data_IF_657439264863
#
_entry.id   IF_657439264863
#
_cell.length_a   1.000
_cell.length_b   1.000
_cell.length_c   1.000
_cell.angle_alpha   90.00
_cell.angle_beta   90.00
_cell.angle_gamma   90.00
#
_symmetry.space_group_name_H-M   'P 1'
#
loop_
_entity.id
_entity.type
_entity.pdbx_description
1 polymer ?
#
# COMPACT_ATOMS: atom_id res chain seq x y z
N UNK A 1 -8.91 -18.92 -20.37
CA UNK A 1 -8.63 -19.30 -18.62
C UNK A 1 -7.74 -19.92 -17.76
N UNK A 2 -7.27 -19.12 -16.68
CA UNK A 2 -6.10 -19.91 -16.52
C UNK A 2 -6.75 -21.01 -14.88
N UNK A 3 -5.88 -21.40 -14.95
CA UNK A 3 -6.05 -22.24 -14.14
C UNK A 3 -5.00 -22.51 -13.13
N UNK A 4 -5.55 -22.07 -11.98
CA UNK A 4 -4.73 -22.10 -10.63
C UNK A 4 -3.97 -23.57 -10.05
N UNK A 5 -2.96 -23.31 -10.24
CA UNK A 5 -2.04 -24.91 -9.92
C UNK A 5 -0.74 -24.46 -8.67
N UNK A 6 -0.41 -25.82 -8.09
CA UNK A 6 0.94 -25.78 -8.04
C UNK A 6 2.23 -24.81 -7.96
N UNK A 7 2.94 -23.85 -7.74
CA UNK A 7 4.06 -23.31 -8.32
C UNK A 7 4.85 -23.90 -9.08
N UNK A 8 5.46 -24.88 -8.62
CA UNK A 8 6.67 -25.45 -9.73
C UNK A 8 5.35 -25.92 -10.56
N UNK A 9 4.65 -26.63 -10.04
CA UNK A 9 3.63 -27.26 -11.61
C UNK A 9 3.33 -26.61 -12.00
N UNK A 10 3.40 -25.25 -12.46
CA UNK A 10 2.78 -24.21 -13.37
C UNK A 10 3.86 -24.13 -13.85
N UNK A 11 5.32 -24.47 -13.07
CA UNK A 11 6.85 -23.48 -13.75
C UNK A 11 6.40 -24.02 -14.91
N UNK A 12 6.74 -25.95 -14.54
CA UNK A 12 7.05 -26.43 -15.33
C UNK A 12 6.29 -26.94 -16.55
N UNK A 13 5.23 -26.87 -16.49
CA UNK A 13 4.08 -26.49 -18.07
C UNK A 13 4.45 -25.07 -18.47
N UNK A 14 4.78 -23.97 -18.31
CA UNK A 14 5.12 -22.86 -19.05
C UNK A 14 6.62 -23.59 -19.57
N UNK A 15 7.59 -24.09 -18.99
CA UNK A 15 8.69 -24.11 -20.03
C UNK A 15 8.62 -25.08 -20.85
N UNK A 16 7.85 -26.47 -20.32
CA UNK A 16 7.84 -27.29 -21.43
C UNK A 16 7.14 -26.56 -22.47
N UNK A 17 5.93 -25.65 -22.59
CA UNK A 17 5.20 -24.68 -23.30
C UNK A 17 6.13 -24.12 -24.71
N UNK A 18 7.22 -23.56 -23.58
CA UNK A 18 7.90 -22.40 -24.55
C UNK A 18 9.05 -23.60 -25.29
N UNK A 19 9.10 -24.60 -24.55
CA UNK A 19 10.40 -25.43 -24.90
C UNK A 19 9.50 -26.11 -26.33
N UNK A 20 8.63 -26.08 -26.41
CA UNK A 20 7.82 -26.86 -27.21
C UNK A 20 7.63 -25.41 -28.65
N UNK A 21 8.06 -23.96 -28.61
CA UNK A 21 7.50 -23.29 -29.41
C UNK A 21 6.19 -22.75 -29.06
N UNK A 22 5.54 -22.85 -28.10
CA UNK A 22 3.70 -22.91 -28.11
C UNK A 22 4.05 -21.10 -27.22
N UNK A 23 3.19 -20.53 -27.61
CA UNK A 23 2.93 -19.61 -26.60
C UNK A 23 2.50 -19.73 -25.44
N UNK A 24 2.90 -19.15 -24.80
CA UNK A 24 2.27 -19.29 -23.25
C UNK A 24 2.24 -18.49 -22.02
N UNK A 25 1.55 -18.48 -21.22
CA UNK A 25 1.46 -16.90 -19.92
C UNK A 25 1.50 -17.57 -18.80
N UNK A 26 2.68 -17.33 -17.87
CA UNK A 26 2.56 -17.49 -16.21
C UNK A 26 2.18 -16.64 -15.42
N UNK A 27 1.50 -16.75 -14.85
CA UNK A 27 1.54 -15.74 -13.60
C UNK A 27 1.26 -15.77 -12.22
N UNK A 28 2.60 -15.25 -11.51
CA UNK A 28 3.02 -15.65 -9.97
C UNK A 28 3.15 -14.67 -9.54
N UNK A 29 2.05 -14.97 -7.93
CA UNK A 29 2.03 -14.02 -6.51
C UNK A 29 3.62 -14.39 -6.28
N UNK A 30 4.29 -12.88 -6.34
CA UNK A 30 5.89 -12.92 -5.50
C UNK A 30 5.77 -12.63 -4.06
N UNK A 31 4.76 -11.65 -3.59
CA UNK A 31 4.39 -11.26 -2.81
C UNK A 31 2.95 -10.55 -2.74
N UNK A 32 2.22 -10.52 -1.45
CA UNK A 32 0.84 -10.28 -1.38
C UNK A 32 0.62 -9.20 -1.82
N UNK A 33 1.10 -8.25 -2.17
CA UNK A 33 0.57 -6.71 -2.95
C UNK A 33 1.56 -7.03 -4.54
N UNK A 34 1.96 -7.94 -5.07
CA UNK A 34 3.29 -8.33 -6.43
C UNK A 34 2.91 -9.68 -7.09
N UNK A 35 2.37 -9.36 -8.35
CA UNK A 35 2.13 -10.45 -9.15
C UNK A 35 3.23 -10.29 -10.61
N UNK A 36 3.94 -11.21 -10.80
CA UNK A 36 4.69 -11.04 -12.08
C UNK A 36 4.01 -12.11 -12.81
N UNK A 37 3.38 -11.78 -14.38
CA UNK A 37 3.40 -12.19 -15.36
C UNK A 37 4.05 -12.49 -16.93
N UNK A 38 4.45 -13.66 -17.03
CA UNK A 38 5.62 -13.83 -18.03
C UNK A 38 4.36 -14.31 -19.32
N UNK A 39 4.66 -13.45 -20.37
CA UNK A 39 4.37 -14.15 -21.71
C UNK A 39 5.62 -14.49 -22.54
N UNK A 40 5.67 -16.22 -23.04
CA UNK A 40 6.38 -16.05 -23.84
C UNK A 40 6.01 -16.43 -25.16
N UNK A 41 7.03 -16.51 -26.46
CA UNK A 41 6.78 -17.07 -27.68
C UNK A 41 5.56 -16.24 -27.93
N UNK A 42 5.50 -14.87 -27.87
CA UNK A 42 4.14 -13.96 -28.61
C UNK A 42 5.11 -13.95 -29.60
N UNK A 43 4.34 -14.08 -31.22
CA UNK A 43 4.51 -13.95 -32.49
C UNK A 43 4.83 -12.59 -33.13
N UNK A 44 5.55 -12.35 -33.98
CA UNK A 44 5.91 -10.98 -34.58
C UNK A 44 5.12 -10.24 -35.16
N UNK A 45 4.53 -8.85 -34.57
CA UNK A 45 3.47 -8.22 -35.20
C UNK A 45 1.74 -8.60 -34.38
N UNK A 46 2.02 -9.78 -33.48
CA UNK A 46 0.79 -10.22 -32.81
C UNK A 46 0.44 -8.73 -31.51
N UNK A 47 -0.59 -8.71 -31.12
CA UNK A 47 -1.09 -8.39 -29.72
C UNK A 47 -1.59 -8.98 -28.48
N UNK A 48 -1.35 -9.03 -27.42
CA UNK A 48 -1.65 -9.73 -26.53
C UNK A 48 -2.15 -8.56 -25.33
N UNK A 49 -3.49 -9.26 -25.05
CA UNK A 49 -4.16 -8.33 -24.32
C UNK A 49 -4.23 -9.24 -22.63
N UNK A 50 -3.96 -8.49 -21.39
CA UNK A 50 -3.78 -9.28 -20.18
C UNK A 50 -4.50 -8.81 -19.20
N UNK A 51 -5.83 -9.35 -19.14
CA UNK A 51 -6.88 -9.00 -18.05
C UNK A 51 -6.38 -9.45 -16.48
N UNK A 52 -6.33 -8.75 -15.38
CA UNK A 52 -6.42 -9.16 -13.92
C UNK A 52 -7.47 -8.76 -13.18
N UNK A 53 -8.16 -9.63 -13.06
CA UNK A 53 -9.24 -9.55 -11.87
C UNK A 53 -8.58 -10.25 -10.25
N UNK A 54 -8.54 -9.07 -9.52
CA UNK A 54 -8.56 -9.21 -8.04
C UNK A 54 -9.66 -8.29 -7.30
N UNK A 55 -9.56 -9.00 -6.05
CA UNK A 55 -10.62 -8.86 -4.37
C UNK A 55 -9.83 -8.75 -3.56
N UNK A 56 -10.08 -7.50 -2.91
CA UNK A 56 -9.32 -7.18 -1.48
C UNK A 56 -10.36 -6.40 -1.00
N UNK A 57 -9.69 -6.22 0.18
CA UNK A 57 -10.53 -5.06 1.47
C UNK A 57 -9.64 -3.96 1.39
N UNK A 58 -10.50 -2.85 0.88
CA UNK A 58 -9.97 -1.44 1.17
C UNK A 58 -9.52 -0.89 2.43
N UNK A 59 -8.26 -0.45 2.37
CA UNK A 59 -7.71 0.19 3.65
C UNK A 59 -8.59 1.40 4.11
N UNK A 60 -8.93 1.60 5.36
CA UNK A 60 -9.36 2.60 6.46
C UNK A 60 -8.90 3.24 7.30
N UNK A 61 -8.92 4.34 7.21
CA UNK A 61 -7.94 5.22 8.13
C UNK A 61 -8.90 5.73 9.44
N UNK A 62 -8.09 6.51 10.06
CA UNK A 62 -8.23 6.68 11.74
C UNK A 62 -10.23 7.58 11.94
N UNK A 63 -10.28 7.97 11.05
CA UNK A 63 -12.17 8.82 10.62
C UNK A 63 -12.77 7.99 9.94
N UNK A 64 -12.36 6.48 9.42
CA UNK A 64 -13.36 5.49 8.72
C UNK A 64 -13.73 6.10 7.59
N UNK A 65 -13.01 7.11 6.83
CA UNK A 65 -12.77 6.84 5.69
C UNK A 65 -12.23 5.92 4.80
N UNK A 66 -12.59 5.27 3.59
CA UNK A 66 -12.07 4.37 2.74
C UNK A 66 -11.20 5.17 1.70
N UNK A 67 -10.15 3.95 1.66
CA UNK A 67 -9.05 4.97 0.62
C UNK A 67 -8.62 3.33 -0.17
N UNK A 68 -8.63 3.45 -1.32
CA UNK A 68 -8.46 2.86 -2.53
C UNK A 68 -7.06 3.69 -3.14
N UNK A 69 -5.84 2.57 -3.42
CA UNK A 69 -4.77 3.04 -4.07
C UNK A 69 -4.53 2.11 -4.89
N UNK A 70 -4.02 2.88 -6.32
CA UNK A 70 -3.75 1.88 -7.26
C UNK A 70 -2.10 2.91 -7.49
N UNK A 71 -1.13 1.99 -7.40
CA UNK A 71 0.52 2.52 -7.61
C UNK A 71 0.79 2.18 -9.12
N UNK A 72 1.58 3.11 -9.34
CA UNK A 72 1.70 3.71 -10.81
C UNK A 72 3.10 2.98 -10.72
N UNK A 73 3.79 2.90 -9.87
CA UNK A 73 5.33 2.39 -10.13
C UNK A 73 5.88 1.24 -8.95
N UNK A 74 6.14 0.14 -9.45
CA UNK A 74 6.73 -0.82 -8.09
C UNK A 74 7.84 -0.02 -7.86
N UNK A 75 8.38 0.57 -6.70
CA UNK A 75 9.30 0.99 -6.23
C UNK A 75 10.10 0.02 -5.55
N UNK A 76 11.46 -0.48 -5.99
CA UNK A 76 12.44 -1.72 -5.14
C UNK A 76 12.20 -1.52 -4.12
N UNK A 77 12.12 -2.61 -3.18
CA UNK A 77 12.15 -3.03 -1.62
C UNK A 77 13.88 -2.74 -0.99
N UNK A 78 14.19 -2.45 0.13
CA UNK A 78 15.01 -2.74 0.83
C UNK A 78 15.39 -4.33 0.80
N UNK A 79 16.46 -4.71 0.13
CA UNK A 79 16.92 -5.93 0.24
C UNK A 79 18.03 -6.23 0.87
N UNK A 80 18.00 -6.71 2.45
CA UNK A 80 19.09 -7.22 3.12
C UNK A 80 20.60 -7.74 2.36
N UNK A 81 21.54 -7.95 2.63
CA UNK A 81 22.46 -8.44 2.06
C UNK A 81 22.31 -10.38 2.80
N UNK A 82 21.99 -11.59 2.82
CA UNK A 82 21.78 -12.62 2.44
C UNK A 82 19.96 -12.73 2.51
N UNK A 83 19.41 -11.84 1.97
CA UNK A 83 17.79 -11.74 1.93
C UNK A 83 17.87 -13.04 0.77
N UNK A 84 16.46 -13.69 1.17
CA UNK A 84 15.55 -14.87 0.08
C UNK A 84 14.58 -14.10 -0.06
N UNK A 85 14.34 -13.10 -0.29
CA UNK A 85 13.11 -12.24 -0.90
C UNK A 85 13.46 -12.23 -2.26
N UNK A 86 12.46 -12.93 -2.49
CA UNK A 86 12.18 -13.58 -4.42
C UNK A 86 11.81 -12.18 -5.35
N UNK A 87 11.75 -10.89 -4.56
CA UNK A 87 11.92 -9.48 -5.36
C UNK A 87 13.43 -8.67 -4.85
N UNK A 88 13.85 -9.41 -4.53
CA UNK A 88 15.32 -9.31 -4.11
C UNK A 88 16.05 -8.70 -5.27
N UNK A 89 16.84 -7.27 -5.61
CA UNK A 89 17.60 -6.88 -6.46
C UNK A 89 18.82 -7.86 -6.65
N UNK A 90 18.99 -8.78 -7.28
CA UNK A 90 20.31 -9.45 -7.43
C UNK A 90 21.44 -8.48 -7.35
N UNK A 91 22.22 -8.46 -5.85
CA UNK A 91 23.85 -7.74 -6.01
C UNK A 91 24.55 -9.01 -6.69
N UNK A 92 24.58 -7.99 -8.30
CA UNK A 92 25.34 -8.31 -9.05
C UNK A 92 26.15 -7.14 -8.89
N UNK A 93 27.19 -6.64 -8.75
CA UNK A 93 27.72 -5.17 -8.52
C UNK A 93 28.21 -5.06 -9.66
N UNK A 94 28.24 -3.98 -9.72
CA UNK A 94 27.96 -3.24 -11.05
C UNK A 94 26.33 -3.03 -11.25
N UNK A 95 26.51 -1.35 -10.75
CA UNK A 95 25.15 -0.65 -10.68
C UNK A 95 24.12 -0.73 -11.55
N UNK A 96 23.72 -2.28 -12.33
CA UNK A 96 22.89 -2.63 -13.32
C UNK A 96 21.21 -1.78 -12.79
N UNK A 97 21.24 -0.36 -12.17
CA UNK A 97 19.73 0.11 -12.70
C UNK A 97 19.07 -0.41 -13.70
N UNK A 98 18.43 -1.60 -13.60
CA UNK A 98 17.07 -1.51 -14.08
C UNK A 98 16.29 -0.12 -14.72
N UNK A 99 16.60 0.24 -15.53
CA UNK A 99 16.02 1.29 -15.97
C UNK A 99 15.06 0.28 -17.06
N UNK A 100 14.31 -0.02 -15.95
CA UNK A 100 12.51 0.07 -16.11
C UNK A 100 12.18 1.27 -16.41
N UNK A 101 12.07 1.56 -17.60
CA UNK A 101 10.92 2.30 -18.10
C UNK A 101 9.85 2.29 -17.59
N UNK A 102 9.64 2.93 -16.30
CA UNK A 102 8.46 2.97 -15.79
C UNK A 102 7.75 3.71 -16.18
N UNK A 103 6.62 3.67 -17.47
CA UNK A 103 5.58 4.15 -18.08
C UNK A 103 4.81 3.78 -17.31
N UNK A 104 3.89 4.25 -16.34
CA UNK A 104 2.61 3.78 -15.77
C UNK A 104 1.76 3.75 -16.85
N UNK A 105 1.83 3.39 -17.73
CA UNK A 105 0.40 3.10 -18.83
C UNK A 105 -0.65 2.94 -18.69
N UNK A 106 -1.01 3.74 -17.30
CA UNK A 106 -2.76 3.81 -16.95
C UNK A 106 -3.35 4.89 -17.34
N UNK A 107 -4.21 4.85 -18.86
CA UNK A 107 -4.64 6.06 -19.73
C UNK A 107 -6.19 6.75 -19.14
N UNK A 108 -6.71 5.10 -18.59
CA UNK A 108 -7.99 5.65 -18.36
C UNK A 108 -8.23 4.91 -16.59
N UNK A 109 -9.01 5.20 -16.02
CA UNK A 109 -9.28 4.70 -14.20
C UNK A 109 -10.64 5.06 -14.29
N UNK A 110 -11.61 3.73 -13.50
CA UNK A 110 -13.43 3.86 -13.48
C UNK A 110 -13.63 2.84 -12.70
N UNK A 111 -13.77 3.23 -11.50
CA UNK A 111 -14.70 2.83 -10.21
C UNK A 111 -16.36 3.28 -10.09
N UNK A 112 -16.77 1.90 -9.78
CA UNK A 112 -18.15 1.94 -9.54
C UNK A 112 -18.31 1.86 -8.14
N UNK A 113 -18.91 2.82 -7.07
CA UNK A 113 -19.41 2.51 -5.95
C UNK A 113 -20.38 2.43 -5.68
N UNK A 114 -20.59 1.29 -5.34
CA UNK A 114 -22.32 0.88 -4.57
C UNK A 114 -22.43 1.68 -3.33
N UNK A 115 -23.76 1.89 -2.87
CA UNK A 115 -24.01 2.41 -1.55
C UNK A 115 -23.63 3.59 -1.61
N UNK A 116 -24.14 4.33 -2.86
CA UNK A 116 -23.62 5.94 -2.97
C UNK A 116 -24.09 6.36 -1.48
N UNK A 117 -25.74 6.55 -1.38
CA UNK A 117 -26.09 7.04 0.01
C UNK A 117 -25.32 7.01 1.08
N UNK A 118 -24.85 6.33 1.70
CA UNK A 118 -23.44 5.88 2.70
C UNK A 118 -22.27 7.15 2.68
N UNK A 119 -21.75 7.48 1.11
CA UNK A 119 -21.20 8.02 1.64
C UNK A 119 -21.10 9.95 1.27
N UNK A 120 -20.70 10.25 2.19
CA UNK A 120 -20.73 11.73 2.26
C UNK A 120 -19.65 12.73 1.09
N UNK A 121 -18.57 11.98 0.68
CA UNK A 121 -17.63 12.33 -0.09
C UNK A 121 -17.23 12.20 -0.77
N UNK A 122 -16.28 12.00 -2.31
CA UNK A 122 -15.70 11.37 -3.21
C UNK A 122 -14.16 12.15 -3.11
N UNK A 123 -13.14 12.18 -3.10
CA UNK A 123 -12.34 12.83 -3.27
C UNK A 123 -10.60 12.60 -3.92
N UNK A 124 -9.71 13.29 -4.40
CA UNK A 124 -8.37 12.51 -4.87
C UNK A 124 -7.56 13.15 -4.58
N UNK A 125 -6.63 13.23 -3.74
CA UNK A 125 -5.48 14.32 -2.99
C UNK A 125 -4.23 14.13 -4.83
N UNK A 126 -4.28 13.37 -5.46
CA UNK A 126 -3.23 12.89 -6.68
C UNK A 126 -3.64 13.44 -7.79
N UNK A 127 -4.74 13.02 -8.01
CA UNK A 127 -5.53 13.34 -9.72
C UNK A 127 -6.81 13.67 -9.17
N UNK A 128 -7.24 14.99 -10.32
CA UNK A 128 -8.40 15.33 -10.99
C UNK A 128 -9.85 14.44 -10.87
N UNK A 129 -10.48 14.17 -10.55
CA UNK A 129 -11.26 13.02 -10.51
C UNK A 129 -13.29 14.08 -10.96
N UNK A 130 -13.90 13.23 -11.70
CA UNK A 130 -15.59 13.29 -12.21
C UNK A 130 -16.02 12.33 -11.20
N UNK A 131 -17.17 12.88 -10.72
CA UNK A 131 -17.85 11.75 -9.69
C UNK A 131 -19.38 11.94 -10.39
N UNK A 132 -20.13 11.01 -11.30
CA UNK A 132 -21.25 11.04 -11.54
C UNK A 132 -22.26 10.23 -10.67
N UNK A 133 -23.52 10.72 -9.96
CA UNK A 133 -24.80 9.52 -9.35
C UNK A 133 -25.44 8.85 -10.82
N UNK A 134 -25.31 7.53 -11.03
CA UNK A 134 -26.43 6.77 -11.59
C UNK A 134 -27.63 6.83 -10.89
N UNK A 135 -28.51 7.44 -11.54
CA UNK A 135 -29.68 8.25 -11.20
C UNK A 135 -30.36 6.62 -11.51
N UNK A 136 -30.13 5.50 -11.67
CA UNK A 136 -31.45 5.03 -11.46
C UNK A 136 -31.15 3.71 -10.82
N UNK A 137 -30.27 3.83 -9.61
CA UNK A 137 -29.30 2.86 -9.01
C UNK A 137 -28.56 3.34 -8.00
N UNK A 138 -28.31 2.68 -6.80
CA UNK A 138 -28.06 3.52 -5.57
C UNK A 138 -26.42 3.41 -5.57
N UNK A 139 -25.53 4.05 -6.94
CA UNK A 139 -24.21 3.84 -7.24
C UNK A 139 -23.63 5.30 -7.50
N UNK A 140 -22.14 5.26 -7.38
CA UNK A 140 -21.56 6.68 -7.80
C UNK A 140 -20.62 6.13 -8.69
N UNK A 141 -20.39 6.74 -9.67
CA UNK A 141 -19.59 6.92 -11.08
C UNK A 141 -18.15 7.23 -11.00
N UNK A 142 -16.83 7.30 -10.37
CA UNK A 142 -15.78 7.91 -10.37
C UNK A 142 -14.61 7.78 -11.60
N UNK A 143 -14.47 8.76 -12.12
CA UNK A 143 -13.65 8.98 -13.32
C UNK A 143 -12.42 9.53 -13.11
N UNK A 144 -11.27 9.34 -13.81
CA UNK A 144 -10.63 10.86 -13.98
C UNK A 144 -10.77 11.83 -14.95
N UNK A 145 -10.61 13.26 -14.70
CA UNK A 145 -11.04 14.48 -15.07
C UNK A 145 -10.55 14.26 -16.80
N UNK A 146 -9.10 14.09 -16.32
CA UNK A 146 -8.37 13.71 -18.03
C UNK A 146 -8.11 12.44 -18.20
N UNK A 147 -8.36 11.90 -19.60
CA UNK A 147 -7.22 10.83 -19.80
C UNK A 147 -6.00 10.65 -20.19
N UNK A 148 -4.92 11.08 -19.75
CA UNK A 148 -3.64 11.01 -19.62
C UNK A 148 -2.83 9.67 -18.87
N UNK A 149 -1.51 9.14 -18.76
CA UNK A 149 -1.02 8.28 -18.48
C UNK A 149 -1.09 9.09 -16.92
N UNK A 150 -1.02 8.60 -16.17
CA UNK A 150 -0.69 8.12 -14.58
C UNK A 150 0.85 8.53 -14.59
N UNK A 151 1.42 9.73 -14.10
CA UNK A 151 2.46 10.22 -13.33
C UNK A 151 3.14 9.76 -12.14
N UNK A 152 1.75 9.25 -11.50
CA UNK A 152 2.07 8.58 -9.84
C UNK A 152 1.15 8.31 -9.66
N UNK A 153 0.35 7.80 -8.08
CA UNK A 153 0.16 6.61 -7.68
C UNK A 153 -1.46 7.35 -7.65
N UNK A 154 -2.15 6.65 -8.07
CA UNK A 154 -3.82 6.95 -8.06
C UNK A 154 -4.33 6.99 -6.69
N UNK A 155 -5.04 7.92 -5.80
CA UNK A 155 -5.68 7.76 -4.29
C UNK A 155 -6.90 8.28 -4.68
N UNK A 156 -7.96 7.64 -4.11
CA UNK A 156 -9.22 7.74 -4.07
C UNK A 156 -9.30 7.57 -2.90
N UNK A 157 -10.00 8.68 -2.22
CA UNK A 157 -10.85 8.57 -0.83
C UNK A 157 -12.17 9.17 -0.83
N UNK A 158 -12.97 7.87 0.09
CA UNK A 158 -14.29 7.69 0.01
C UNK A 158 -14.95 8.49 1.54
N UNK A 159 -14.94 9.17 2.16
CA UNK A 159 -15.61 9.63 3.18
C UNK A 159 -16.98 9.15 3.60
N UNK A 160 -17.73 8.49 4.36
CA UNK A 160 -18.44 8.31 4.91
C UNK A 160 -19.46 8.89 5.62
N UNK A 161 -20.63 8.75 5.36
CA UNK A 161 -21.54 9.65 5.90
C UNK A 161 -21.78 9.42 7.84
N UNK A 162 -21.83 8.16 7.92
CA UNK A 162 -22.02 7.32 9.12
C UNK A 162 -20.80 6.25 9.58
N UNK A 163 -19.52 6.48 9.37
CA UNK A 163 -18.24 5.43 9.69
C UNK A 163 -18.41 4.63 10.84
N UNK A 164 -19.21 4.97 12.01
CA UNK A 164 -19.21 4.14 12.79
C UNK A 164 -20.63 3.70 13.03
N UNK A 165 -21.28 3.81 12.60
CA UNK A 165 -22.45 2.95 12.32
C UNK A 165 -22.41 1.02 11.96
N UNK A 166 -22.62 0.59 12.55
CA UNK A 166 -22.67 -0.61 12.32
C UNK A 166 -23.43 -1.03 10.63
N UNK A 167 -22.59 -1.44 10.46
CA UNK A 167 -23.19 -2.27 8.68
C UNK A 167 -23.36 -3.56 8.09
N UNK A 168 -24.54 -3.99 7.49
CA UNK A 168 -24.53 -5.28 7.33
C UNK A 168 -24.73 -5.14 5.42
N UNK A 169 -24.31 -6.59 4.72
CA UNK A 169 -24.56 -6.40 3.43
C UNK A 169 -24.84 -7.65 3.71
N UNK A 170 -26.22 -8.16 2.75
CA UNK A 170 -26.57 -9.72 2.61
C UNK A 170 -26.00 -10.02 0.98
N UNK A 171 -25.52 -11.00 0.70
CA UNK A 171 -25.11 -11.34 -0.69
C UNK A 171 -26.26 -12.23 -0.54
N UNK A 172 -27.34 -12.77 -1.33
CA UNK A 172 -28.53 -13.83 -1.90
C UNK A 172 -27.28 -14.94 -2.58
N UNK A 173 -28.10 -16.09 -1.79
CA UNK A 173 -27.14 -17.40 -2.56
C UNK A 173 -27.88 -17.33 -4.22
N UNK A 174 -27.14 -18.57 -4.78
CA UNK A 174 -27.64 -18.39 -6.33
C UNK A 174 -28.25 -19.53 -6.55
N UNK A 175 -29.33 -19.33 -7.25
CA UNK A 175 -29.96 -20.26 -7.66
C UNK A 175 -29.48 -21.62 -8.25
N UNK A 176 -29.11 -22.16 -7.70
CA UNK A 176 -27.73 -23.74 -8.14
C UNK A 176 -28.03 -24.43 -6.77
N UNK A 177 -28.78 -25.55 -6.76
CA UNK A 177 -28.88 -26.21 -5.28
C UNK A 177 -27.86 -27.02 -5.35
N UNK A 178 -27.27 -27.14 -4.13
CA UNK A 178 -25.78 -28.06 -4.08
C UNK A 178 -24.51 -27.46 -4.34
N UNK A 179 -24.48 -26.18 -4.56
CA UNK A 179 -23.24 -26.03 -4.96
C UNK A 179 -22.79 -24.48 -3.52
N UNK A 180 -21.60 -24.44 -3.15
CA UNK A 180 -21.24 -23.42 -2.36
C UNK A 180 -21.84 -21.89 -2.47
N UNK A 181 -21.91 -21.57 -3.24
CA UNK A 181 -22.50 -20.59 -3.86
C UNK A 181 -24.17 -20.19 -3.38
N UNK A 182 -25.13 -20.99 -3.40
CA UNK A 182 -26.24 -21.50 -2.98
C UNK A 182 -26.14 -21.27 -1.81
N UNK A 183 -25.73 -21.05 -0.77
CA UNK A 183 -26.18 -20.66 0.50
C UNK A 183 -25.78 -18.95 0.79
N UNK A 184 -26.68 -18.32 1.60
CA UNK A 184 -26.58 -16.66 1.78
C UNK A 184 -25.16 -16.43 2.55
N UNK A 185 -24.61 -15.17 2.19
CA UNK A 185 -23.47 -14.94 3.23
C UNK A 185 -23.94 -13.31 3.58
N UNK A 186 -23.29 -13.43 4.95
CA UNK A 186 -23.66 -12.05 5.63
C UNK A 186 -22.32 -10.95 6.19
N UNK A 187 -22.15 -10.27 5.58
CA UNK A 187 -21.00 -9.62 5.98
C UNK A 187 -21.32 -8.54 7.35
N UNK A 188 -20.55 -8.23 8.16
CA UNK A 188 -20.87 -7.56 8.99
C UNK A 188 -19.72 -6.30 9.42
N UNK A 189 -19.66 -4.84 9.08
CA UNK A 189 -18.37 -4.16 9.25
C UNK A 189 -19.26 -3.00 10.53
N UNK A 190 -18.10 -2.88 11.36
CA UNK A 190 -18.35 -2.41 12.49
C UNK A 190 -17.09 -1.55 12.69
N UNK A 191 -16.68 -0.99 12.82
CA UNK A 191 -15.81 0.12 13.23
C UNK A 191 -16.35 1.17 14.36
N UNK A 192 -15.74 0.37 15.89
CA UNK A 192 -16.41 1.39 17.37
C UNK A 192 -15.94 2.98 17.26
N UNK A 193 -16.03 3.73 17.70
CA UNK A 193 -15.50 4.72 17.61
C UNK A 193 -15.66 4.75 19.42
N UNK A 194 -14.67 4.31 20.26
CA UNK A 194 -14.45 4.47 21.48
C UNK A 194 -13.90 5.80 22.09
N UNK A 195 -14.53 6.11 23.34
CA UNK A 195 -13.81 7.23 23.88
C UNK A 195 -12.24 7.24 24.04
N UNK A 196 -11.23 8.11 23.84
CA UNK A 196 -10.20 8.25 23.97
C UNK A 196 -10.21 7.89 25.49
N UNK A 197 -9.28 6.85 25.86
CA UNK A 197 -8.82 6.60 26.56
C UNK A 197 -7.11 7.49 26.76
N UNK A 198 -7.47 8.52 27.22
CA UNK A 198 -6.18 9.26 27.83
C UNK A 198 -4.97 8.36 28.71
N UNK A 199 -4.69 7.49 28.32
CA UNK A 199 -3.51 6.46 28.69
C UNK A 199 -1.87 7.13 28.68
N UNK A 200 -1.55 7.53 29.38
CA UNK A 200 0.16 7.88 29.23
C UNK A 200 0.91 6.55 28.61
N UNK A 201 1.00 7.49 27.50
CA UNK A 201 1.72 6.43 26.39
C UNK A 201 3.52 7.17 26.28
N UNK A 202 4.02 5.92 25.39
CA UNK A 202 5.57 5.77 26.00
C UNK A 202 5.86 6.01 23.80
N UNK A 203 6.40 6.63 23.54
CA UNK A 203 7.07 6.87 22.67
C UNK A 203 8.39 6.78 22.16
N UNK A 204 8.86 5.85 21.56
CA UNK A 204 10.56 5.50 21.44
C UNK A 204 10.78 5.45 19.59
N UNK A 205 11.39 6.39 19.74
CA UNK A 205 11.92 7.03 18.45
C UNK A 205 13.28 6.04 17.72
N UNK A 206 13.36 5.52 17.28
CA UNK A 206 14.26 4.25 16.79
C UNK A 206 14.77 4.89 15.49
N UNK A 207 15.94 5.43 15.41
CA UNK A 207 16.86 6.14 13.46
C UNK A 207 17.54 5.43 13.40
N UNK A 208 17.88 5.27 12.46
CA UNK A 208 18.79 4.56 11.47
C UNK A 208 20.36 5.62 11.67
N UNK A 209 20.98 5.38 12.15
CA UNK A 209 22.19 6.13 11.61
C UNK A 209 23.53 5.54 10.68
N UNK A 210 23.11 4.38 10.23
CA UNK A 210 24.37 3.76 9.06
C UNK A 210 24.69 4.45 8.34
N UNK A 211 25.63 4.33 7.52
CA UNK A 211 26.51 4.90 6.66
C UNK A 211 25.57 5.04 5.46
N UNK A 212 24.87 4.22 5.31
CA UNK A 212 23.83 4.38 3.88
C UNK A 212 22.97 5.71 4.06
N UNK A 213 22.88 6.13 5.39
CA UNK A 213 21.93 7.31 6.20
C UNK A 213 22.01 8.38 5.50
N UNK A 214 23.46 8.52 4.97
CA UNK A 214 24.70 9.88 4.95
C UNK A 214 23.53 10.53 3.59
N UNK A 215 24.32 12.12 3.61
CA UNK A 215 23.37 12.83 2.74
C UNK A 215 21.94 13.46 3.24
N UNK A 216 21.20 13.25 2.31
CA UNK A 216 19.67 13.75 2.20
C UNK A 216 18.73 12.94 2.99
N UNK A 217 19.20 11.59 3.02
CA UNK A 217 18.49 10.37 3.81
C UNK A 217 18.79 10.97 5.51
N UNK A 218 19.87 11.10 5.89
CA UNK A 218 20.07 11.57 7.76
C UNK A 218 19.17 12.94 7.70
N UNK A 219 19.13 13.86 6.96
CA UNK A 219 18.52 15.17 6.62
C UNK A 219 17.21 15.13 6.72
N UNK A 220 16.58 14.42 5.88
CA UNK A 220 14.99 14.41 5.85
C UNK A 220 14.95 13.31 7.18
N UNK A 221 15.55 12.56 7.74
CA UNK A 221 15.50 11.84 8.92
C UNK A 221 15.39 12.71 10.17
N UNK A 222 16.25 13.57 10.19
CA UNK A 222 16.30 14.71 11.68
C UNK A 222 14.98 16.01 11.29
N UNK A 223 15.16 15.83 10.03
CA UNK A 223 13.67 17.58 9.91
C UNK A 223 12.51 16.47 10.36
N UNK A 224 12.30 14.94 10.00
CA UNK A 224 11.36 14.44 10.21
C UNK A 224 11.10 13.80 11.65
N UNK A 225 12.19 13.35 12.55
CA UNK A 225 12.14 13.37 13.85
C UNK A 225 11.81 14.95 14.33
N UNK A 226 12.11 16.20 14.36
CA UNK A 226 11.75 16.90 14.72
C UNK A 226 10.38 17.56 14.39
N UNK A 227 10.04 16.95 13.29
CA UNK A 227 8.01 16.85 13.53
C UNK A 227 7.54 16.32 14.46
N UNK A 228 7.76 15.01 14.63
CA UNK A 228 7.30 13.89 15.65
C UNK A 228 7.55 14.47 16.88
N UNK A 229 8.68 14.81 17.25
CA UNK A 229 8.93 15.94 18.83
C UNK A 229 8.05 16.36 19.06
N UNK A 230 7.25 17.52 18.08
CA UNK A 230 6.95 18.70 18.49
C UNK A 230 4.94 18.44 18.40
N UNK A 231 4.66 17.03 17.97
CA UNK A 231 3.47 16.41 17.56
C UNK A 231 3.21 14.85 18.89
N UNK A 232 4.44 15.24 19.52
CA UNK A 232 3.57 13.98 21.09
C UNK A 232 2.55 14.63 21.80
N UNK A 233 1.52 14.29 22.08
CA UNK A 233 0.27 14.85 22.60
C UNK A 233 1.04 15.03 24.17
N UNK A 234 0.80 15.87 24.70
CA UNK A 234 0.88 16.56 26.24
C UNK A 234 0.72 14.98 27.16
N UNK A 235 0.95 14.38 28.46
CA UNK A 235 1.13 13.97 29.64
C UNK A 235 1.46 12.23 28.58
N UNK A 236 2.95 12.36 27.75
CA UNK A 236 3.26 11.68 27.30
C UNK A 236 4.57 10.92 27.71
N UNK A 237 5.10 10.07 27.49
CA UNK A 237 6.60 9.92 27.68
C UNK A 237 7.37 9.53 26.32
N UNK A 238 8.71 10.14 26.09
CA UNK A 238 9.20 9.73 25.15
C UNK A 238 11.14 9.80 25.44
N UNK A 239 11.32 8.84 24.22
CA UNK A 239 12.93 8.46 23.89
C UNK A 239 13.50 8.54 22.77
N UNK A 240 15.04 8.73 22.33
CA UNK A 240 14.86 8.58 20.91
C UNK A 240 16.30 7.80 20.78
N UNK A 241 16.16 6.35 20.09
CA UNK A 241 17.47 5.67 20.21
C UNK A 241 18.25 5.59 18.79
N UNK A 242 19.05 5.97 18.69
CA UNK A 242 20.04 6.13 17.54
C UNK A 242 20.82 4.54 17.36
N UNK A 243 20.89 4.48 16.08
CA UNK A 243 21.69 2.51 15.77
C UNK A 243 22.02 2.84 14.22
N UNK A 244 23.32 1.65 14.43
CA UNK A 244 23.95 1.80 13.53
C UNK A 244 24.94 0.48 13.29
N UNK A 245 26.25 0.40 13.76
CA UNK A 245 26.93 -0.48 14.05
C UNK A 245 27.23 -0.40 15.48
N UNK A 246 26.24 0.50 16.13
CA UNK A 246 25.99 0.60 17.70
C UNK A 246 24.96 1.09 17.70
N UNK A 247 24.58 0.90 18.88
CA UNK A 247 23.41 2.25 19.52
C UNK A 247 23.68 2.64 20.50
N UNK A 248 23.02 4.22 20.40
CA UNK A 248 23.22 5.02 21.57
C UNK A 248 21.53 5.82 21.90
N UNK A 249 21.32 5.85 23.05
CA UNK A 249 19.91 6.25 24.11
C UNK A 249 20.04 7.76 24.28
N UNK A 250 19.33 8.62 24.30
CA UNK A 250 19.55 10.39 24.42
C UNK A 250 19.24 10.81 25.50
N UNK A 251 18.07 9.81 26.28
CA UNK A 251 18.32 9.64 27.70
C UNK A 251 18.17 8.23 28.22
N UNK A 252 19.10 7.90 29.86
CA UNK A 252 19.02 6.85 29.79
C UNK A 252 17.71 5.87 30.21
N UNK A 253 16.85 6.40 30.52
CA UNK A 253 15.24 6.24 30.48
C UNK A 253 13.83 6.93 29.96
N UNK A 254 13.24 6.52 29.16
CA UNK A 254 11.83 7.44 28.76
C UNK A 254 11.71 8.66 30.22
N UNK A 255 11.43 9.83 29.40
CA UNK A 255 11.26 11.07 30.02
C UNK A 255 10.23 11.65 29.79
N UNK A 256 9.15 11.94 30.96
CA UNK A 256 8.20 13.06 30.34
C UNK A 256 8.14 14.04 29.16
N UNK A 257 7.09 14.03 28.25
CA UNK A 257 7.11 15.15 27.49
C UNK A 257 6.76 16.13 28.22
N UNK A 258 7.86 17.20 28.23
CA UNK A 258 8.45 19.19 29.09
C UNK A 258 9.15 19.27 28.10
N UNK A 259 8.78 20.56 28.15
CA UNK A 259 10.02 22.42 27.62
C UNK A 259 11.44 21.86 27.52
N UNK A 260 11.60 21.38 28.74
CA UNK A 260 12.83 20.90 29.02
C UNK A 260 13.53 19.96 28.78
N UNK A 261 13.02 18.57 28.04
CA UNK A 261 13.36 17.38 27.94
C UNK A 261 13.06 17.73 26.04
N UNK A 262 11.96 18.28 25.54
CA UNK A 262 12.07 18.65 24.46
C UNK A 262 13.15 19.20 23.59
N UNK A 263 13.74 20.32 24.34
CA UNK A 263 14.79 21.18 23.57
C UNK A 263 15.82 20.52 23.55
N UNK A 264 16.09 19.63 24.73
CA UNK A 264 16.98 18.82 24.34
C UNK A 264 17.26 17.52 23.15
N UNK A 265 15.63 17.07 22.97
CA UNK A 265 15.85 16.20 22.12
C UNK A 265 15.80 16.76 20.39
N UNK A 266 15.38 18.42 20.45
CA UNK A 266 15.51 19.08 19.56
C UNK A 266 16.62 19.09 18.85
N UNK A 267 17.80 19.42 19.68
CA UNK A 267 19.28 20.00 19.88
C UNK A 267 19.81 18.84 19.04
N UNK A 268 19.41 17.52 19.81
CA UNK A 268 20.18 16.26 19.78
C UNK A 268 19.57 15.67 17.99
N UNK A 269 17.92 16.08 17.57
CA UNK A 269 18.06 15.83 16.50
C UNK A 269 18.71 16.28 15.24
N UNK A 270 19.08 17.55 15.65
CA UNK A 270 19.47 18.71 14.88
C UNK A 270 21.17 18.69 14.46
N UNK A 271 21.25 17.84 15.42
CA UNK A 271 22.97 17.70 15.57
C UNK A 271 23.46 15.99 15.24
N UNK A 272 22.14 15.32 14.70
CA UNK A 272 22.44 14.11 14.22
C UNK A 272 22.95 13.33 12.91
N UNK A 273 23.93 12.70 12.76
CA UNK A 273 24.76 12.43 12.08
C UNK A 273 24.26 11.00 11.75
N UNK A 274 24.69 10.25 9.92
CA UNK A 274 24.56 8.88 9.97
C UNK A 274 26.11 8.22 10.25
#
# INVERSE_FOLDING_TARGET
KADIREKEEARAQYDDAIASGLSAALAEEKSGDIFSIALGNLPPGKEAQIQLQLVGELSIDAEGGVRFSLPSTLKPRYTPAGSTDPLASVPTGEEQQVKSGSVSAVSWFHMTVEEAEAIAKVTSPTHSIKVTPKSDVDQLHVHLSEEKELGSDLVILLTMKEPHAPKTMLERGVEKKGEFMSSPGVMLNFLPNFAKVEAACEFIFLVDRSGSMRGEYIRSARETLMLFLKSIPEGNYFNIIGFGSSYRTLFPNTVPYDEKHLEKALKHAQEMEA
#
